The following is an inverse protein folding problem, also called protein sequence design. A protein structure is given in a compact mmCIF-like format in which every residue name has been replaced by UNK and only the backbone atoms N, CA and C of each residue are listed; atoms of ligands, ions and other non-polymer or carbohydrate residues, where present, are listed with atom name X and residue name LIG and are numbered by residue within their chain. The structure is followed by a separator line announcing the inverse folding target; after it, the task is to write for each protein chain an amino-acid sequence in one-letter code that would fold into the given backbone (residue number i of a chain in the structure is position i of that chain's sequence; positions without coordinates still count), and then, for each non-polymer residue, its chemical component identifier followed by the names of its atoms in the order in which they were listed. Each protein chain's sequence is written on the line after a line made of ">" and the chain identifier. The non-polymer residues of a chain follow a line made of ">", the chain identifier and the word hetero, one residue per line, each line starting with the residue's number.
data_IF_321052832743
#
_entry.id   IF_321052832743
#
_cell.length_a   1.000
_cell.length_b   1.000
_cell.length_c   1.000
_cell.angle_alpha   90.00
_cell.angle_beta   90.00
_cell.angle_gamma   90.00
#
_symmetry.space_group_name_H-M   'P 1'
#
loop_
_entity.id
_entity.type
_entity.pdbx_description
1 polymer ?
#
# COMPACT_ATOMS: atom_id res chain seq x y z
N UNK A 1 -12.70 -16.79 -25.75
CA UNK A 1 -11.79 -16.94 -24.52
C UNK A 1 -11.07 -15.60 -24.24
N UNK A 2 -12.11 -14.76 -22.98
CA UNK A 2 -12.21 -13.31 -23.20
C UNK A 2 -10.06 -13.56 -22.32
N UNK A 3 -9.54 -13.02 -22.81
CA UNK A 3 -8.22 -12.43 -22.60
C UNK A 3 -8.38 -11.36 -21.88
N UNK A 4 -8.00 -11.30 -20.61
CA UNK A 4 -8.30 -10.05 -19.90
C UNK A 4 -7.73 -9.26 -20.76
N UNK A 5 -7.77 -7.45 -21.00
CA UNK A 5 -7.94 -6.31 -21.21
C UNK A 5 -6.51 -6.04 -20.53
N UNK A 6 -5.21 -6.52 -20.93
CA UNK A 6 -4.00 -5.97 -20.60
C UNK A 6 -3.67 -4.41 -20.19
N UNK A 7 -4.13 -4.04 -19.35
CA UNK A 7 -3.88 -2.49 -19.14
C UNK A 7 -2.59 -1.83 -19.92
N UNK A 8 -2.76 -1.29 -20.81
CA UNK A 8 -1.77 -1.06 -21.77
C UNK A 8 -1.04 0.58 -21.46
N UNK A 9 0.96 -0.37 -21.44
CA UNK A 9 1.35 0.85 -21.04
C UNK A 9 1.23 2.56 -21.22
N UNK A 10 0.88 2.48 -20.69
CA UNK A 10 0.39 4.32 -20.79
C UNK A 10 1.48 4.81 -19.10
N UNK A 11 2.15 6.20 -19.32
CA UNK A 11 2.83 6.82 -18.37
C UNK A 11 2.53 6.34 -16.75
N UNK A 12 1.03 6.08 -16.96
CA UNK A 12 0.75 5.48 -15.12
C UNK A 12 1.29 5.01 -14.66
N UNK A 13 2.14 3.45 -15.19
CA UNK A 13 3.16 2.68 -14.24
C UNK A 13 3.74 3.77 -13.59
N UNK A 14 4.88 4.50 -13.78
CA UNK A 14 5.62 5.31 -12.89
C UNK A 14 4.81 5.87 -11.58
N UNK A 15 3.71 6.26 -11.83
CA UNK A 15 2.88 6.51 -11.02
C UNK A 15 2.52 5.80 -9.92
N UNK A 16 1.74 4.86 -9.99
CA UNK A 16 1.24 3.42 -8.90
C UNK A 16 2.39 3.33 -8.35
N UNK A 17 3.10 3.17 -8.52
CA UNK A 17 4.84 2.49 -8.14
C UNK A 17 5.44 3.72 -7.44
N UNK A 18 4.92 5.06 -7.58
CA UNK A 18 6.05 6.03 -7.28
C UNK A 18 4.94 6.47 -5.73
N UNK A 19 3.73 6.18 -6.10
CA UNK A 19 2.78 5.98 -5.08
C UNK A 19 2.98 5.37 -3.58
N UNK A 20 2.96 4.02 -4.11
CA UNK A 20 2.80 2.75 -3.29
C UNK A 20 4.46 2.90 -2.59
N UNK A 21 5.96 3.54 -3.51
CA UNK A 21 6.94 3.43 -2.44
C UNK A 21 6.67 4.65 -1.34
N UNK A 22 6.15 5.82 -2.00
CA UNK A 22 5.98 6.93 -1.06
C UNK A 22 5.24 6.70 0.25
N UNK A 23 4.25 5.80 -0.07
CA UNK A 23 3.12 5.57 1.19
C UNK A 23 3.29 4.30 1.93
N UNK A 24 4.13 3.27 1.56
CA UNK A 24 5.36 2.34 2.25
C UNK A 24 6.65 2.80 2.81
N UNK A 25 7.23 3.87 2.33
CA UNK A 25 7.97 4.86 3.07
C UNK A 25 7.50 5.13 4.64
N UNK A 26 6.55 5.80 4.45
CA UNK A 26 5.91 6.87 5.62
C UNK A 26 5.22 6.08 6.13
N UNK A 27 4.46 4.92 5.78
CA UNK A 27 3.97 3.82 6.83
C UNK A 27 4.58 3.33 7.83
N UNK A 28 4.48 4.17 9.27
CA UNK A 28 5.22 4.02 10.28
C UNK A 28 4.58 4.00 11.75
N UNK A 29 3.57 2.96 11.66
CA UNK A 29 2.51 2.69 13.00
C UNK A 29 3.46 2.73 14.16
N UNK A 30 3.35 4.00 15.18
CA UNK A 30 4.27 3.43 15.92
C UNK A 30 4.34 2.77 17.23
N UNK A 31 2.76 1.64 17.51
CA UNK A 31 2.88 0.42 18.34
C UNK A 31 3.53 -0.62 17.42
N UNK A 32 4.05 -0.52 16.40
CA UNK A 32 4.63 -1.52 15.85
C UNK A 32 6.19 -0.97 15.59
N UNK A 33 6.72 -2.24 15.72
CA UNK A 33 8.51 -2.47 14.96
C UNK A 33 8.09 -3.06 13.42
N UNK A 34 9.27 -2.47 12.80
CA UNK A 34 8.86 -2.60 11.11
C UNK A 34 9.05 -4.17 10.66
N UNK A 35 9.60 -5.24 11.50
CA UNK A 35 10.02 -6.32 11.49
C UNK A 35 8.45 -7.05 11.71
N UNK A 36 7.56 -6.23 12.45
CA UNK A 36 5.99 -6.59 12.40
C UNK A 36 5.04 -6.28 11.24
N UNK A 37 5.31 -5.91 10.76
CA UNK A 37 4.49 -5.15 9.59
C UNK A 37 4.98 -5.65 8.42
N UNK A 38 3.86 -5.84 7.23
CA UNK A 38 4.22 -6.51 5.93
C UNK A 38 3.58 -5.14 4.81
N UNK A 39 4.04 -4.32 4.45
CA UNK A 39 3.35 -3.84 3.01
C UNK A 39 3.88 -4.94 1.70
N UNK A 40 2.48 -4.85 1.00
CA UNK A 40 2.44 -5.29 -0.29
C UNK A 40 1.85 -4.88 -1.11
N UNK A 41 2.35 -4.62 -2.49
CA UNK A 41 1.93 -3.65 -3.47
C UNK A 41 2.08 -4.72 -4.87
N UNK A 42 0.80 -4.96 -5.08
CA UNK A 42 0.72 -5.86 -6.32
C UNK A 42 0.25 -7.00 -6.04
N UNK A 43 0.02 -7.51 -4.54
CA UNK A 43 0.56 -8.69 -4.24
C UNK A 43 -0.77 -9.72 -4.33
N UNK A 44 -1.20 -10.75 -4.70
CA UNK A 44 -2.50 -11.66 -4.49
C UNK A 44 -2.89 -12.22 -3.43
N UNK A 45 -3.52 -11.71 -2.33
CA UNK A 45 -3.97 -11.64 -1.38
C UNK A 45 -5.22 -13.17 -1.55
N UNK A 46 -4.88 -14.25 -0.62
CA UNK A 46 -6.25 -15.50 -1.01
C UNK A 46 -6.54 -15.32 0.82
N UNK A 47 -8.01 -15.74 0.28
CA UNK A 47 -8.52 -15.52 1.76
C UNK A 47 -9.58 -16.84 1.49
N UNK A 48 -9.56 -17.61 0.76
CA UNK A 48 -10.23 -19.25 1.24
C UNK A 48 -9.42 -20.63 1.57
N UNK A 49 -9.20 -21.63 2.81
CA UNK A 49 -8.83 -22.36 2.53
C UNK A 49 -9.10 -23.57 1.63
N UNK A 50 -10.48 -22.93 1.53
CA UNK A 50 -10.96 -24.32 0.55
C UNK A 50 -11.05 -24.28 -0.68
N UNK A 51 -11.11 -23.06 -1.24
CA UNK A 51 -10.85 -22.80 -2.60
C UNK A 51 -9.84 -22.16 -2.25
N UNK A 52 -8.46 -22.40 -2.53
CA UNK A 52 -7.11 -21.77 -2.73
C UNK A 52 -6.40 -21.71 -3.59
N UNK A 53 -7.21 -21.33 -5.10
CA UNK A 53 -6.86 -20.67 -6.11
C UNK A 53 -7.38 -19.06 -5.91
N UNK A 54 -8.46 -18.94 -4.95
CA UNK A 54 -9.27 -17.66 -4.83
C UNK A 54 -8.44 -16.42 -4.19
N UNK A 55 -8.63 -15.68 -4.86
CA UNK A 55 -7.47 -14.44 -4.46
C UNK A 55 -7.72 -13.09 -4.83
N UNK A 56 -7.80 -11.98 -4.34
CA UNK A 56 -7.90 -10.51 -4.98
C UNK A 56 -6.57 -10.32 -4.73
N UNK A 57 -6.38 -8.92 -5.92
CA UNK A 57 -5.24 -8.48 -6.39
C UNK A 57 -5.29 -6.89 -5.83
N UNK A 58 -5.30 -6.86 -4.51
CA UNK A 58 -5.21 -5.28 -4.21
C UNK A 58 -3.95 -4.20 -5.19
N UNK A 59 -4.19 -3.44 -4.96
CA UNK A 59 -3.10 -2.51 -5.32
C UNK A 59 -1.73 -2.80 -4.20
N UNK A 60 -2.29 -2.11 -3.10
CA UNK A 60 -1.60 -2.00 -1.57
C UNK A 60 -2.66 -2.23 -0.92
N UNK A 61 -1.75 -3.21 0.03
CA UNK A 61 -2.09 -3.81 1.48
C UNK A 61 -1.66 -3.82 2.65
N UNK A 62 -1.68 -3.49 3.87
CA UNK A 62 -0.43 -3.71 5.12
C UNK A 62 -1.10 -4.90 6.30
N UNK A 63 -0.24 -5.43 6.68
CA UNK A 63 -0.79 -6.65 7.54
C UNK A 63 0.27 -5.77 9.36
N UNK A 64 -0.11 -5.57 9.80
CA UNK A 64 0.34 -5.21 11.21
C UNK A 64 0.53 -6.10 12.72
N UNK A 65 1.40 -6.48 13.19
CA UNK A 65 1.44 -7.18 14.59
C UNK A 65 2.07 -8.56 13.74
N UNK A 66 2.14 -8.85 13.34
CA UNK A 66 3.26 -10.58 12.53
C UNK A 66 3.71 -10.62 13.47
N UNK A 67 4.41 -12.33 13.53
CA UNK A 67 5.07 -12.30 14.13
C UNK A 67 6.50 -12.23 13.17
N UNK A 68 7.65 -12.28 13.91
CA UNK A 68 8.92 -11.63 12.98
C UNK A 68 9.52 -12.38 12.10
N UNK A 69 9.33 -13.80 13.05
CA UNK A 69 9.53 -14.93 12.02
C UNK A 69 8.87 -15.09 10.06
N UNK A 70 7.58 -14.41 10.32
CA UNK A 70 6.98 -14.48 9.70
C UNK A 70 7.29 -13.23 8.15
N UNK A 71 7.28 -12.37 9.07
CA UNK A 71 7.80 -10.59 7.76
C UNK A 71 8.57 -11.10 6.79
N UNK A 72 9.83 -11.97 6.67
CA UNK A 72 10.97 -11.95 5.77
C UNK A 72 10.81 -13.20 5.02
N UNK A 73 9.99 -14.19 5.12
CA UNK A 73 9.65 -15.01 4.25
C UNK A 73 9.39 -14.60 3.18
N UNK A 74 9.82 -15.09 2.07
CA UNK A 74 9.73 -15.24 0.96
C UNK A 74 8.38 -15.43 0.36
N UNK A 75 7.25 -14.43 -0.22
CA UNK A 75 6.34 -14.85 -0.47
C UNK A 75 5.77 -14.94 -2.15
N UNK A 76 6.29 -15.92 -2.86
CA UNK A 76 6.97 -16.48 -3.96
C UNK A 76 5.36 -16.31 -4.90
N UNK A 77 4.70 -16.59 -4.09
CA UNK A 77 2.87 -17.07 -4.93
C UNK A 77 1.84 -15.92 -4.12
N UNK A 78 1.67 -15.14 -2.79
CA UNK A 78 1.29 -14.30 -2.73
C UNK A 78 0.70 -14.34 -1.08
N UNK A 79 -0.24 -13.66 -0.28
CA UNK A 79 -0.23 -13.88 0.88
C UNK A 79 -1.37 -14.40 1.56
N UNK A 80 -1.20 -15.82 2.23
CA UNK A 80 -2.38 -16.30 2.35
C UNK A 80 -2.96 -16.54 4.11
N UNK A 81 -4.16 -15.39 3.98
CA UNK A 81 -4.34 -15.41 5.53
C UNK A 81 -4.39 -16.32 6.41
N UNK A 82 -4.81 -17.88 6.23
CA UNK A 82 -4.96 -19.23 6.91
C UNK A 82 -3.49 -19.53 7.29
N UNK A 83 -2.45 -19.46 6.61
CA UNK A 83 -0.71 -19.58 6.58
C UNK A 83 -0.28 -18.77 7.24
N UNK A 84 -0.46 -17.30 7.48
CA UNK A 84 -0.18 -16.35 8.32
C UNK A 84 -0.91 -15.98 9.28
N UNK A 85 -2.10 -16.11 9.31
CA UNK A 85 -2.77 -16.08 10.50
C UNK A 85 -3.58 -14.82 11.05
N UNK A 86 -3.21 -14.02 9.95
CA UNK A 86 -3.16 -12.44 10.20
C UNK A 86 -4.06 -12.29 8.95
N UNK A 87 -5.28 -11.51 9.16
CA UNK A 87 -5.76 -10.40 7.83
C UNK A 87 -5.25 -8.86 7.97
N UNK A 88 -5.15 -8.18 6.83
CA UNK A 88 -4.75 -7.29 6.33
C UNK A 88 -5.75 -6.03 7.63
N UNK A 89 -4.66 -5.20 8.10
CA UNK A 89 -5.56 -4.17 8.77
C UNK A 89 -5.73 -2.90 7.84
N UNK A 90 -5.11 -2.75 6.28
CA UNK A 90 -6.00 -1.80 5.36
C UNK A 90 -5.61 -2.26 3.84
N UNK A 91 -6.58 -1.98 2.88
CA UNK A 91 -6.34 -2.68 1.95
C UNK A 91 -6.85 -1.18 0.86
N UNK A 92 -5.92 -1.10 0.04
CA UNK A 92 -5.74 0.52 -0.81
C UNK A 92 -6.15 -0.07 -2.00
N UNK A 93 -6.76 0.88 -2.94
CA UNK A 93 -7.07 0.85 -4.39
C UNK A 93 -6.56 2.40 -4.98
N UNK A 94 -5.98 2.02 -5.91
CA UNK A 94 -5.90 3.48 -7.22
C UNK A 94 -6.64 3.08 -8.44
N UNK A 95 -8.12 3.60 -8.15
CA UNK A 95 -8.79 3.53 -9.17
C UNK A 95 -9.84 4.75 -9.44
N UNK A 96 -10.24 5.03 -10.68
CA UNK A 96 -11.51 5.91 -10.26
C UNK A 96 -12.76 6.12 -9.37
N UNK A 97 -12.95 7.21 -8.34
CA UNK A 97 -13.96 7.23 -7.83
C UNK A 97 -15.14 6.23 -8.24
N UNK A 98 -15.64 6.35 -9.30
CA UNK A 98 -16.92 5.76 -9.61
C UNK A 98 -16.55 4.29 -9.71
N UNK A 99 -15.20 3.64 -9.97
CA UNK A 99 -15.55 2.79 -10.68
C UNK A 99 -15.95 1.70 -9.57
N UNK A 100 -16.68 0.42 -9.52
CA UNK A 100 -17.82 0.15 -8.91
C UNK A 100 -17.35 -1.63 -9.11
N UNK A 101 -16.20 -1.83 -10.17
CA UNK A 101 -15.45 -3.03 -10.10
C UNK A 101 -15.31 -3.98 -8.69
N UNK A 102 -15.17 -3.39 -7.64
CA UNK A 102 -15.01 -3.87 -6.43
C UNK A 102 -16.20 -4.80 -6.40
N UNK A 103 -17.33 -4.17 -6.55
CA UNK A 103 -18.67 -4.72 -6.25
C UNK A 103 -19.11 -5.77 -7.16
N UNK A 104 -18.40 -6.06 -8.35
CA UNK A 104 -18.63 -6.98 -9.44
C UNK A 104 -17.76 -8.40 -9.37
N UNK A 105 -18.58 -9.46 -9.23
CA UNK A 105 -17.80 -10.77 -9.24
C UNK A 105 -16.82 -11.04 -10.37
N UNK A 106 -15.91 -11.42 -10.03
CA UNK A 106 -15.11 -12.17 -11.10
C UNK A 106 -15.41 -13.25 -11.85
N UNK A 107 -16.01 -14.10 -11.07
CA UNK A 107 -16.60 -14.78 -11.50
C UNK A 107 -18.14 -15.43 -11.27
N UNK A 108 -18.80 -15.75 -11.79
CA UNK A 108 -20.04 -16.50 -10.83
C UNK A 108 -20.31 -17.31 -9.92
N UNK A 109 -19.50 -17.82 -9.41
CA UNK A 109 -18.73 -18.46 -7.67
C UNK A 109 -17.97 -17.91 -6.72
N UNK A 110 -17.78 -16.79 -7.42
CA UNK A 110 -16.52 -15.95 -6.48
C UNK A 110 -17.43 -14.71 -5.94
N UNK A 111 -17.46 -14.53 -5.12
CA UNK A 111 -17.51 -13.37 -3.69
C UNK A 111 -16.89 -12.00 -5.03
N UNK A 112 -17.52 -10.82 -4.35
CA UNK A 112 -16.86 -9.85 -5.30
C UNK A 112 -15.74 -9.10 -4.27
N UNK A 113 -15.02 -8.57 -4.86
CA UNK A 113 -13.51 -8.02 -4.33
C UNK A 113 -14.63 -7.60 -2.81
N UNK A 114 -15.05 -6.01 -2.78
CA UNK A 114 -16.19 -5.71 -1.18
C UNK A 114 -16.50 -6.58 -0.44
N UNK A 115 -16.97 -7.85 -1.01
CA UNK A 115 -17.25 -9.06 0.21
C UNK A 115 -16.13 -9.42 0.72
N UNK A 116 -15.34 -9.76 -0.06
CA UNK A 116 -14.27 -10.16 0.18
C UNK A 116 -13.33 -9.71 1.42
N UNK A 117 -13.21 -8.12 1.28
CA UNK A 117 -12.78 -7.49 1.74
C UNK A 117 -13.72 -7.07 3.54
N UNK A 118 -14.69 -7.27 2.83
CA UNK A 118 -15.88 -6.42 4.05
C UNK A 118 -16.38 -8.05 4.90
N UNK A 119 -16.72 -9.14 4.55
CA UNK A 119 -17.68 -9.99 5.19
C UNK A 119 -16.76 -11.30 4.99
N UNK A 120 -15.87 -11.41 3.98
CA UNK A 120 -14.76 -12.60 4.47
C UNK A 120 -13.60 -12.38 5.83
N UNK A 121 -12.90 -11.45 4.95
CA UNK A 121 -11.39 -11.01 5.51
C UNK A 121 -12.06 -10.32 6.81
N UNK A 122 -12.94 -9.22 6.58
CA UNK A 122 -13.50 -8.57 7.67
C UNK A 122 -12.22 -7.21 7.99
N UNK A 123 -11.54 -6.84 7.20
CA UNK A 123 -10.64 -5.65 7.14
C UNK A 123 -11.12 -4.53 7.54
N UNK A 124 -10.04 -3.55 8.71
CA UNK A 124 -11.13 -2.77 9.43
C UNK A 124 -10.90 -1.50 8.57
N UNK A 125 -10.40 -1.16 7.47
CA UNK A 125 -10.26 -0.12 6.80
C UNK A 125 -10.37 -0.48 5.02
N UNK A 126 -10.71 -0.18 3.93
CA UNK A 126 -10.35 -0.14 2.78
C UNK A 126 -10.70 1.32 2.41
N UNK A 127 -9.60 2.16 1.36
CA UNK A 127 -9.59 3.42 0.82
C UNK A 127 -9.29 2.88 -0.91
N UNK A 128 -10.30 4.05 -1.51
CA UNK A 128 -10.02 3.99 -2.69
C UNK A 128 -9.59 5.27 -3.13
N UNK A 129 -8.62 5.59 -3.73
CA UNK A 129 -7.93 6.91 -4.42
C UNK A 129 -7.89 6.62 -5.50
N UNK A 130 -8.29 7.84 -6.69
CA UNK A 130 -8.50 8.40 -7.70
C UNK A 130 -7.67 9.36 -7.98
N UNK A 131 -6.32 9.12 -8.65
CA UNK A 131 -5.28 9.80 -8.81
C UNK A 131 -5.68 11.14 -9.70
N UNK A 132 -6.73 11.01 -10.48
CA UNK A 132 -6.90 12.21 -11.95
C UNK A 132 -8.05 12.96 -11.17
N UNK A 133 -8.64 12.85 -9.55
CA UNK A 133 -9.03 13.88 -9.01
C UNK A 133 -8.53 14.44 -7.97
N UNK A 134 -7.51 13.61 -7.60
CA UNK A 134 -7.32 13.32 -6.29
C UNK A 134 -8.39 13.21 -5.36
N UNK A 135 -9.29 12.43 -5.39
CA UNK A 135 -10.46 12.07 -4.62
C UNK A 135 -9.66 10.79 -3.74
N UNK A 136 -9.73 11.19 -2.30
CA UNK A 136 -9.73 9.94 -1.07
C UNK A 136 -11.08 9.42 -1.02
N UNK A 137 -11.93 7.96 -0.91
CA UNK A 137 -12.41 7.61 -0.33
C UNK A 137 -12.11 6.53 0.55
N UNK A 138 -13.04 6.70 2.07
CA UNK A 138 -12.27 5.90 3.18
C UNK A 138 -13.80 5.14 3.79
N UNK A 139 -13.77 3.88 3.60
CA UNK A 139 -14.24 3.48 4.48
C UNK A 139 -13.94 2.46 5.59
N UNK A 140 -14.66 2.19 6.71
CA UNK A 140 -14.62 1.43 8.15
C UNK A 140 -15.67 0.52 8.36
N UNK A 141 -14.83 -0.59 8.69
CA UNK A 141 -15.85 -1.63 9.02
C UNK A 141 -16.83 -1.47 10.27
N UNK A 142 -17.89 -0.88 10.65
CA UNK A 142 -18.12 -0.71 11.99
C UNK A 142 -19.65 -1.83 11.92
N UNK A 143 -19.27 -2.53 12.78
CA UNK A 143 -20.01 -4.06 12.65
C UNK A 143 -19.40 -4.65 11.70
N UNK A 144 -20.90 -5.45 10.78
CA UNK A 144 -20.68 -5.85 9.49
C UNK A 144 -20.39 -5.66 8.64
N UNK A 145 -20.40 -4.23 8.49
CA UNK A 145 -20.44 -3.29 7.47
C UNK A 145 -19.53 -2.22 7.19
N UNK A 146 -19.10 -1.94 6.02
CA UNK A 146 -18.42 -0.69 5.43
C UNK A 146 -19.33 0.34 5.49
N UNK A 147 -18.87 1.52 6.59
CA UNK A 147 -19.66 2.84 5.89
C UNK A 147 -18.19 3.49 5.94
N UNK A 148 -19.26 4.33 5.00
CA UNK A 148 -17.79 5.64 3.86
C UNK A 148 -17.78 6.27 4.84
N UNK A 149 -16.55 7.02 5.56
CA UNK A 149 -16.37 8.10 6.20
C UNK A 149 -16.13 9.16 5.70
N UNK A 150 -16.76 10.16 6.54
CA UNK A 150 -16.31 12.11 6.15
C UNK A 150 -14.83 11.89 6.46
N UNK A 151 -14.28 12.88 5.52
CA UNK A 151 -13.11 13.23 5.33
C UNK A 151 -12.76 14.65 5.39
N UNK A 152 -11.57 15.14 6.33
CA UNK A 152 -11.65 16.59 6.46
C UNK A 152 -10.29 16.98 5.97
N UNK A 153 -10.51 17.80 4.70
CA UNK A 153 -9.35 17.89 4.45
C UNK A 153 -8.87 17.46 3.82
N UNK A 154 -9.62 16.01 2.94
CA UNK A 154 -8.82 15.02 2.74
C UNK A 154 -7.82 14.21 3.71
N UNK A 155 -8.33 14.39 4.73
CA UNK A 155 -7.55 13.71 5.68
C UNK A 155 -8.16 12.74 6.74
N UNK A 156 -7.44 11.64 7.15
CA UNK A 156 -8.32 10.93 8.12
C UNK A 156 -7.34 10.27 8.77
N UNK A 157 -7.88 10.11 10.53
CA UNK A 157 -6.84 9.50 11.55
C UNK A 157 -7.08 7.96 11.72
N UNK A 158 -6.64 7.13 11.66
CA UNK A 158 -6.78 5.78 12.17
C UNK A 158 -6.11 5.20 13.62
N UNK A 159 -7.13 5.76 14.16
CA UNK A 159 -6.97 5.35 15.62
C UNK A 159 -6.10 3.89 16.40
N UNK A 160 -6.53 2.50 15.56
CA UNK A 160 -5.93 1.58 15.89
C UNK A 160 -4.14 1.29 14.75
N UNK A 161 -3.77 2.18 14.38
CA UNK A 161 -2.72 2.72 13.91
C UNK A 161 -1.66 3.88 13.98
N UNK A 162 -2.15 4.32 15.11
CA UNK A 162 -1.85 6.05 15.56
C UNK A 162 -1.15 6.41 14.45
N UNK A 163 -1.89 6.75 13.34
CA UNK A 163 -1.57 7.21 11.97
C UNK A 163 -2.67 7.94 10.97
N UNK A 164 -2.41 8.86 10.79
CA UNK A 164 -2.87 9.79 9.70
C UNK A 164 -2.73 9.44 8.22
N UNK A 165 -3.65 9.64 7.18
CA UNK A 165 -3.39 9.32 5.80
C UNK A 165 -3.85 10.89 5.24
N UNK A 166 -3.31 11.40 4.65
CA UNK A 166 -4.17 12.79 3.66
C UNK A 166 -3.29 12.66 2.49
N UNK A 167 -3.42 14.01 1.77
CA UNK A 167 -3.11 14.40 0.15
C UNK A 167 -1.98 15.37 1.19
N UNK A 168 -0.69 15.23 0.24
CA UNK A 168 0.54 15.76 0.50
C UNK A 168 1.06 16.72 -1.02
N UNK A 169 1.07 17.75 -0.68
CA UNK A 169 1.09 18.58 -1.92
C UNK A 169 2.76 19.01 -2.08
N UNK A 170 3.16 18.33 -2.82
CA UNK A 170 4.56 18.15 -3.13
C UNK A 170 5.50 17.52 -4.29
N UNK A 171 6.75 17.29 -4.34
CA UNK A 171 7.48 16.77 -5.56
C UNK A 171 8.12 15.73 -4.62
N UNK A 172 7.99 14.33 -5.35
CA UNK A 172 8.35 13.17 -5.42
C UNK A 172 9.39 12.66 -6.35
N UNK A 173 10.74 12.01 -6.49
CA UNK A 173 11.40 11.50 -7.37
C UNK A 173 11.05 12.45 -8.87
N UNK A 174 10.98 13.94 -8.95
CA UNK A 174 10.95 14.67 -10.04
C UNK A 174 9.68 15.10 -10.12
N UNK A 175 8.36 14.40 -9.50
CA UNK A 175 7.04 14.86 -9.74
C UNK A 175 6.40 15.45 -8.88
N UNK A 176 6.05 16.93 -9.37
CA UNK A 176 5.25 17.81 -8.72
C UNK A 176 3.68 17.00 -8.74
N UNK A 177 3.03 16.77 -7.42
CA UNK A 177 1.36 16.63 -7.59
C UNK A 177 0.96 16.44 -6.01
N UNK A 178 0.28 16.09 -6.06
CA UNK A 178 -0.50 15.72 -4.70
C UNK A 178 -0.23 13.83 -4.60
N UNK A 179 0.01 13.71 -3.47
CA UNK A 179 1.07 12.36 -3.00
C UNK A 179 -0.20 12.25 -1.77
N UNK A 180 -0.50 10.71 -1.67
CA UNK A 180 -1.04 10.29 -0.45
C UNK A 180 0.05 9.87 0.66
N UNK A 181 -0.02 10.34 1.89
CA UNK A 181 1.60 10.65 2.74
C UNK A 181 0.78 10.02 3.95
N UNK A 182 1.27 9.11 4.82
CA UNK A 182 0.82 9.15 6.22
C UNK A 182 1.72 10.78 7.03
N UNK A 183 0.85 10.66 8.34
CA UNK A 183 0.81 11.81 9.35
C UNK A 183 0.80 11.48 10.47
N UNK A 184 1.63 12.21 11.41
CA UNK A 184 1.91 11.36 12.37
C UNK A 184 1.09 12.25 14.13
N UNK A 185 0.37 11.43 14.88
CA UNK A 185 -0.77 12.45 15.83
C UNK A 185 -0.20 13.93 16.23
N UNK A 186 0.24 14.68 15.95
CA UNK A 186 0.88 16.12 15.80
C UNK A 186 0.62 16.76 14.59
N UNK A 187 0.25 15.90 13.65
CA UNK A 187 -0.30 16.11 12.23
C UNK A 187 0.72 16.70 11.64
N UNK A 188 2.33 15.97 11.73
CA UNK A 188 3.33 16.29 10.70
C UNK A 188 3.34 14.95 9.50
N UNK A 189 4.14 15.75 8.56
CA UNK A 189 3.60 14.39 7.51
C UNK A 189 5.07 13.68 8.12
N UNK A 190 5.11 12.05 8.05
CA UNK A 190 5.99 11.17 8.37
C UNK A 190 7.25 11.56 7.32
N UNK A 191 8.29 12.02 7.85
CA UNK A 191 8.88 12.34 6.76
C UNK A 191 9.85 10.87 5.70
N UNK A 192 10.17 11.30 4.45
CA UNK A 192 10.78 10.13 3.91
C UNK A 192 12.21 9.64 4.47
N UNK A 193 13.13 8.87 3.91
CA UNK A 193 14.44 8.49 4.67
C UNK A 193 15.57 9.96 4.07
N UNK A 194 14.96 10.31 3.03
CA UNK A 194 15.93 11.35 2.38
C UNK A 194 15.65 12.77 2.47
N UNK A 195 14.29 12.67 3.59
CA UNK A 195 14.43 14.45 4.28
C UNK A 195 14.46 14.48 5.60
N UNK A 196 15.53 12.85 6.09
CA UNK A 196 15.53 13.03 7.29
C UNK A 196 16.98 13.81 7.60
N UNK A 197 17.78 14.60 8.36
CA UNK A 197 18.81 15.73 8.77
C UNK A 197 19.68 13.98 8.36
N UNK A 198 20.51 14.82 7.59
CA UNK A 198 21.78 13.62 7.15
C UNK A 198 22.59 14.30 8.53
N UNK A 199 22.98 13.17 9.55
CA UNK A 199 24.09 13.48 10.27
C UNK A 199 25.39 12.93 9.44
N UNK A 200 26.04 14.22 8.66
CA UNK A 200 26.95 14.88 7.50
C UNK A 200 27.56 15.72 8.41
N UNK A 201 28.30 15.81 9.41
CA UNK A 201 29.51 16.64 9.89
C UNK A 201 30.71 15.52 9.66
N UNK A 202 31.17 15.51 8.17
CA UNK A 202 32.39 15.08 8.44
C UNK A 202 33.04 14.96 6.90
N UNK A 203 33.35 15.86 6.11
CA UNK A 203 34.69 15.38 5.05
C UNK A 203 34.20 15.14 3.79
N UNK A 204 34.24 16.50 2.77
CA UNK A 204 34.21 16.36 1.37
C UNK A 204 35.21 15.33 0.86
N UNK A 205 35.30 14.78 0.26
CA UNK A 205 35.79 14.20 -1.18
C UNK A 205 35.58 14.21 -2.49
N UNK A 206 35.99 15.13 -3.41
CA UNK A 206 35.61 14.53 -4.66
C UNK A 206 36.16 13.38 -5.33
N UNK A 207 35.51 12.84 -6.16
CA UNK A 207 36.06 11.97 -7.41
C UNK A 207 35.12 11.53 -8.00
N UNK A 208 35.10 12.18 -9.54
CA UNK A 208 34.81 11.30 -10.79
C UNK A 208 33.49 10.49 -11.23
N UNK A 209 33.23 11.35 -12.76
CA UNK A 209 32.41 10.74 -13.02
C UNK A 209 32.59 9.51 -14.24
N UNK A 210 31.66 8.66 -13.71
CA UNK A 210 30.89 7.11 -14.84
C UNK A 210 29.57 7.09 -14.45
N UNK A 211 28.55 7.36 -15.30
CA UNK A 211 27.53 6.80 -15.74
C UNK A 211 27.01 5.34 -15.46
N UNK A 212 27.22 4.87 -13.92
CA UNK A 212 27.05 3.10 -14.00
C UNK A 212 25.82 3.36 -13.69
N UNK A 213 25.22 2.08 -14.58
CA UNK A 213 24.11 1.31 -14.92
C UNK A 213 24.15 0.49 -13.23
N UNK A 214 23.87 1.03 -11.86
CA UNK A 214 23.20 0.52 -10.84
C UNK A 214 22.18 0.04 -10.80
N UNK A 215 21.59 -1.28 -10.24
CA UNK A 215 20.18 -1.03 -9.81
C UNK A 215 19.80 0.08 -9.02
N UNK A 216 19.00 0.37 -8.98
CA UNK A 216 18.40 1.62 -8.55
C UNK A 216 18.63 1.49 -6.74
N UNK A 217 19.41 1.75 -5.96
CA UNK A 217 19.23 2.07 -4.32
C UNK A 217 18.01 2.07 -3.60
N UNK A 218 16.87 2.52 -4.98
CA UNK A 218 15.17 1.61 -4.00
C UNK A 218 15.34 0.49 -3.80
N UNK A 219 15.46 -0.73 -4.95
CA UNK A 219 15.46 -1.47 -4.97
C UNK A 219 15.97 -2.55 -3.61
N UNK A 220 17.40 -2.55 -3.05
CA UNK A 220 17.40 -2.80 -1.64
C UNK A 220 17.35 -1.81 -0.59
N UNK A 221 16.31 -0.53 -0.65
CA UNK A 221 15.70 -0.28 0.90
C UNK A 221 14.51 -0.57 0.66
N UNK A 222 13.28 -0.90 -0.38
CA UNK A 222 12.52 -1.79 -0.16
C UNK A 222 12.82 -2.56 0.62
N UNK A 223 13.43 -3.69 0.07
CA UNK A 223 13.79 -4.73 0.95
C UNK A 223 14.10 -4.64 2.40
N UNK A 224 15.28 -4.13 2.66
CA UNK A 224 14.99 -3.50 3.77
C UNK A 224 14.26 -2.99 4.70
N UNK A 225 12.86 -2.50 3.93
CA UNK A 225 11.99 -1.85 4.82
C UNK A 225 10.42 -3.12 4.87
N UNK A 226 10.51 -4.27 4.51
CA UNK A 226 9.91 -5.27 4.39
C UNK A 226 8.60 -4.85 3.60
N UNK A 227 9.01 -4.41 2.13
CA UNK A 227 8.10 -3.50 1.40
C UNK A 227 7.88 -4.91 -0.03
N UNK A 228 7.24 -5.88 0.02
CA UNK A 228 7.80 -6.99 -0.93
C UNK A 228 7.00 -6.42 -2.34
N UNK A 229 7.41 -6.21 -3.44
CA UNK A 229 7.23 -6.12 -4.65
C UNK A 229 7.56 -6.87 -5.39
N UNK A 230 6.12 -7.50 -6.18
CA UNK A 230 6.64 -8.31 -7.31
C UNK A 230 6.84 -7.45 -8.62
N UNK A 231 8.17 -7.85 -9.06
CA UNK A 231 8.53 -7.28 -10.69
C UNK A 231 7.48 -7.85 -11.63
N UNK A 232 6.79 -7.51 -11.97
CA UNK A 232 5.86 -7.64 -13.61
C UNK A 232 6.74 -8.38 -14.82
#
# INVERSE_FOLDING_TARGET
>A
MDIKKCKQPGDNHSYHQLQSELFGFTFAPPQYSRDRILMANNMSLYYDPLNPTWCEYPDWFAVVGLSESLVDLPRKQGYYTWQEGRRPAMVMEFLPSQDESAKQPSSPQQPTAWEVYEQILGIPFYVIFDYTTNSLQLFKLLGDRYQKQELNNNQFWFPGLDLGLGLWSGEYQGLKRFWLRWYDSRGHWIPLPEELPSDTSASVSVEDSQPSQTPSKLGQHLQQLGIVTHKI
#
